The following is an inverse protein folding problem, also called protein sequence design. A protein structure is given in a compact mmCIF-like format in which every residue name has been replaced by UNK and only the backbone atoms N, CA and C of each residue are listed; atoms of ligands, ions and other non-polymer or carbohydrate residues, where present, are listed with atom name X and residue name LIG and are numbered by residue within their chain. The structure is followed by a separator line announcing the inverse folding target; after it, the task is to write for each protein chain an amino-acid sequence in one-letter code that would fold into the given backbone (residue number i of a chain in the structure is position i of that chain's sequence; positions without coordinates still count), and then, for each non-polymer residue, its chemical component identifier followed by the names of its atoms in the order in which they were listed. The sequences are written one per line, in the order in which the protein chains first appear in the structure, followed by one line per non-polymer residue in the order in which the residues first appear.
data_IF_888865028429
#
_entry.id   IF_888865028429
#
_cell.length_a   1.000
_cell.length_b   1.000
_cell.length_c   1.000
_cell.angle_alpha   90.00
_cell.angle_beta   90.00
_cell.angle_gamma   90.00
#
_symmetry.space_group_name_H-M   'P 1'
#
loop_
_entity.id
_entity.type
_entity.pdbx_description
1 polymer ?
#
# COMPACT_ATOMS: atom_id res chain seq x y z
N UNK A 1 -7.98 -43.00 18.61
CA UNK A 1 -7.83 -41.36 18.67
C UNK A 1 -7.63 -40.36 18.96
N UNK A 2 -6.21 -40.07 18.53
CA UNK A 2 -4.96 -39.39 19.21
C UNK A 2 -4.07 -38.79 17.86
N UNK A 3 -4.58 -38.68 16.62
CA UNK A 3 -3.42 -38.55 15.51
C UNK A 3 -4.35 -37.64 14.74
N UNK A 4 -5.28 -36.85 14.72
CA UNK A 4 -5.89 -35.63 13.93
C UNK A 4 -5.84 -34.73 14.85
N UNK A 5 -5.45 -34.40 15.65
CA UNK A 5 -5.16 -32.96 16.82
C UNK A 5 -4.11 -31.96 16.18
N UNK A 6 -2.79 -32.99 15.20
CA UNK A 6 -1.33 -32.54 15.24
C UNK A 6 -1.63 -31.66 13.97
N UNK A 7 -2.37 -31.82 13.29
CA UNK A 7 -1.83 -31.55 11.34
C UNK A 7 -3.15 -30.18 11.12
N UNK A 8 -4.11 -29.92 12.49
CA UNK A 8 -4.59 -28.76 11.94
C UNK A 8 -3.98 -27.63 12.93
N UNK A 9 -2.83 -28.32 13.87
CA UNK A 9 -2.36 -26.85 14.56
C UNK A 9 -1.01 -26.62 13.46
N UNK A 10 -0.07 -27.70 12.52
CA UNK A 10 0.49 -27.12 11.35
C UNK A 10 0.05 -26.39 10.23
N UNK A 11 -1.62 -26.40 9.92
CA UNK A 11 -1.91 -25.43 9.20
C UNK A 11 -1.78 -24.36 9.27
N UNK A 12 -2.38 -24.08 10.92
CA UNK A 12 -2.43 -22.48 11.25
C UNK A 12 -1.31 -21.48 11.30
N UNK A 13 -0.16 -22.41 11.24
CA UNK A 13 1.11 -21.40 10.66
C UNK A 13 1.32 -20.73 9.47
N UNK A 14 0.42 -20.97 8.34
CA UNK A 14 1.16 -20.87 7.27
C UNK A 14 0.12 -19.59 6.76
N UNK A 15 0.48 -18.48 7.27
CA UNK A 15 -0.21 -17.25 7.40
C UNK A 15 0.74 -16.08 7.05
N UNK A 16 2.08 -16.50 6.82
CA UNK A 16 3.04 -15.35 6.27
C UNK A 16 4.53 -16.31 5.69
N UNK A 17 4.12 -15.61 4.44
CA UNK A 17 5.66 -16.25 3.56
C UNK A 17 6.93 -15.81 4.25
N UNK A 18 7.59 -16.28 4.68
CA UNK A 18 9.20 -16.39 5.10
C UNK A 18 9.93 -17.15 5.54
N UNK A 19 11.16 -17.75 5.71
CA UNK A 19 11.98 -17.73 4.46
C UNK A 19 12.61 -19.12 4.12
N UNK A 20 11.21 -19.66 2.70
CA UNK A 20 11.94 -20.96 2.26
C UNK A 20 12.48 -20.22 0.79
N UNK A 21 13.17 -19.48 0.43
CA UNK A 21 13.53 -18.75 -0.61
C UNK A 21 14.15 -19.69 -1.49
N UNK A 22 15.45 -19.67 -0.55
CA UNK A 22 16.41 -20.27 -0.87
C UNK A 22 16.90 -21.99 -1.33
N UNK A 23 15.66 -22.86 -0.71
CA UNK A 23 15.98 -24.18 -1.04
C UNK A 23 15.07 -24.56 -2.22
N UNK A 24 14.00 -23.98 -3.15
CA UNK A 24 13.76 -24.43 -3.99
C UNK A 24 13.18 -23.53 -5.51
N UNK A 25 14.39 -22.84 -5.54
CA UNK A 25 14.88 -21.68 -6.43
C UNK A 25 15.97 -22.40 -7.10
N UNK A 26 15.69 -23.21 -7.98
CA UNK A 26 16.70 -23.79 -8.96
C UNK A 26 16.95 -22.47 -9.68
N UNK A 27 18.49 -22.52 -9.26
CA UNK A 27 19.35 -21.16 -10.29
C UNK A 27 19.56 -21.94 -11.49
N UNK A 28 18.70 -20.74 -12.66
CA UNK A 28 19.32 -20.71 -13.88
C UNK A 28 20.41 -20.29 -14.03
N UNK A 29 21.63 -20.43 -14.92
CA UNK A 29 22.80 -19.89 -14.96
C UNK A 29 23.08 -18.98 -15.28
N UNK A 30 23.87 -18.41 -14.86
CA UNK A 30 24.02 -16.27 -15.12
C UNK A 30 24.71 -16.49 -16.51
N UNK A 31 24.51 -16.25 -17.26
CA UNK A 31 25.31 -15.88 -18.56
C UNK A 31 25.76 -14.40 -17.95
N UNK A 32 27.10 -14.12 -18.54
CA UNK A 32 28.04 -12.89 -18.07
C UNK A 32 27.76 -11.97 -19.69
N UNK A 33 27.26 -10.98 -19.47
CA UNK A 33 27.95 -9.99 -19.81
C UNK A 33 27.75 -8.76 -19.33
N UNK A 34 29.23 -7.88 -19.75
CA UNK A 34 30.10 -6.87 -19.37
C UNK A 34 29.38 -5.49 -19.40
N UNK A 35 29.67 -4.87 -17.91
CA UNK A 35 28.95 -3.37 -17.74
C UNK A 35 29.94 -2.63 -18.73
N UNK A 36 29.58 -1.80 -19.53
CA UNK A 36 30.52 -0.59 -20.06
C UNK A 36 29.90 0.96 -19.39
N UNK A 37 30.49 1.40 -18.47
CA UNK A 37 30.53 2.75 -18.31
C UNK A 37 31.06 3.42 -19.11
N UNK A 38 30.60 4.74 -19.27
CA UNK A 38 31.28 6.20 -20.01
C UNK A 38 31.50 7.20 -18.91
N UNK A 39 32.54 7.70 -18.29
CA UNK A 39 32.81 8.75 -18.00
C UNK A 39 32.67 10.06 -18.32
N UNK A 40 32.55 10.73 -17.84
CA UNK A 40 32.66 12.43 -17.96
C UNK A 40 33.51 13.21 -19.20
N UNK A 41 32.69 13.95 -19.84
CA UNK A 41 33.51 15.32 -20.34
C UNK A 41 32.87 16.81 -20.13
N UNK A 42 33.70 17.59 -19.60
CA UNK A 42 33.46 18.73 -19.04
C UNK A 42 32.98 19.74 -20.27
N UNK A 43 32.63 21.27 -20.56
CA UNK A 43 32.99 22.06 -21.09
C UNK A 43 31.49 22.51 -21.40
N UNK A 44 31.18 24.12 -20.98
CA UNK A 44 30.33 25.19 -22.15
C UNK A 44 29.63 26.12 -21.22
N UNK A 45 30.19 27.03 -20.29
CA UNK A 45 29.34 28.26 -20.41
C UNK A 45 29.00 29.49 -21.18
N UNK A 46 27.82 29.34 -20.96
CA UNK A 46 27.70 31.01 -21.34
C UNK A 46 27.02 31.92 -20.31
N UNK A 47 27.78 33.21 -20.39
CA UNK A 47 27.18 34.21 -19.79
C UNK A 47 25.95 35.04 -20.45
N UNK A 48 24.98 35.41 -19.74
CA UNK A 48 24.29 36.36 -20.08
C UNK A 48 23.73 36.96 -19.13
N UNK A 49 24.20 38.03 -18.85
CA UNK A 49 23.46 39.32 -18.50
C UNK A 49 22.28 39.70 -18.50
N UNK A 50 20.94 40.16 -17.93
CA UNK A 50 19.97 41.15 -17.90
C UNK A 50 19.27 41.19 -16.50
N UNK A 51 19.61 42.58 -15.97
CA UNK A 51 18.25 43.79 -15.64
C UNK A 51 17.65 42.99 -14.54
N UNK A 52 17.73 43.15 -12.72
CA UNK A 52 16.68 43.46 -12.42
C UNK A 52 16.23 44.67 -12.18
N UNK A 53 14.65 44.81 -12.28
CA UNK A 53 14.16 46.12 -12.15
C UNK A 53 12.82 45.99 -11.29
N UNK A 54 13.67 46.56 -9.97
CA UNK A 54 12.81 47.09 -9.15
C UNK A 54 11.82 48.08 -9.37
N UNK A 55 10.46 48.23 -8.74
CA UNK A 55 9.80 49.03 -8.87
C UNK A 55 8.66 49.12 -7.06
N UNK A 56 8.60 50.13 -7.10
CA UNK A 56 8.61 50.71 -5.35
C UNK A 56 7.54 50.78 -4.40
N UNK A 57 7.69 50.97 -3.41
CA UNK A 57 7.27 51.03 -1.51
C UNK A 57 6.53 52.82 -2.34
N UNK A 58 5.48 52.57 -2.61
CA UNK A 58 4.42 53.72 -1.36
C UNK A 58 3.23 54.02 -2.17
N UNK A 59 2.32 54.09 -1.54
CA UNK A 59 1.14 54.94 -1.84
C UNK A 59 0.24 54.54 -0.43
N UNK A 60 0.53 55.73 0.53
CA UNK A 60 -0.09 55.83 1.59
C UNK A 60 -1.63 56.43 1.61
N UNK A 61 -2.25 56.12 2.55
CA UNK A 61 -3.54 57.18 2.63
C UNK A 61 -4.31 57.47 1.77
N UNK A 62 -5.73 57.22 1.70
CA UNK A 62 -6.48 57.72 2.03
C UNK A 62 -7.76 56.86 2.42
N UNK A 63 -8.44 57.43 3.62
CA UNK A 63 -9.56 57.54 4.22
C UNK A 63 -9.80 56.96 5.75
N UNK A 64 -9.85 57.76 6.64
CA UNK A 64 -9.81 58.22 7.86
C UNK A 64 -11.62 58.68 7.63
N UNK A 65 -11.81 57.86 8.71
CA UNK A 65 -13.37 58.66 9.42
C UNK A 65 -14.51 57.70 9.69
N UNK A 66 -13.99 57.09 10.83
CA UNK A 66 -15.46 57.08 12.04
C UNK A 66 -15.48 56.57 13.37
N UNK A 67 -15.08 57.94 14.27
CA UNK A 67 -15.48 57.23 15.61
C UNK A 67 -16.27 57.04 16.13
N UNK A 68 -16.02 55.46 16.82
CA UNK A 68 -16.76 55.30 17.95
C UNK A 68 -16.31 54.19 18.83
N UNK A 69 -16.11 54.89 20.03
CA UNK A 69 -15.73 53.89 21.29
C UNK A 69 -16.58 52.87 21.15
N UNK A 70 -15.99 51.66 21.37
CA UNK A 70 -16.58 50.18 21.68
C UNK A 70 -15.64 49.71 22.76
N UNK A 71 -15.20 49.28 23.74
CA UNK A 71 -14.79 48.63 24.91
C UNK A 71 -14.22 47.31 23.98
N UNK A 72 -12.97 47.10 24.52
CA UNK A 72 -12.57 45.71 25.31
C UNK A 72 -13.01 44.44 24.41
N UNK A 73 -12.90 44.12 22.88
CA UNK A 73 -12.95 42.59 22.11
C UNK A 73 -11.79 42.41 23.12
N UNK A 74 -11.02 41.59 23.71
CA UNK A 74 -10.08 40.70 23.89
C UNK A 74 -10.25 39.58 22.56
N UNK A 75 -9.11 40.30 21.30
CA UNK A 75 -9.45 39.62 19.94
C UNK A 75 -8.91 37.65 20.58
N UNK A 76 -9.40 36.93 20.85
CA UNK A 76 -9.13 35.48 20.89
C UNK A 76 -8.97 35.62 19.62
N UNK A 77 -7.83 35.42 18.85
CA UNK A 77 -7.04 34.97 18.07
C UNK A 77 -7.36 33.79 18.45
N UNK A 78 -8.34 32.92 18.02
CA UNK A 78 -8.21 31.38 18.23
C UNK A 78 -7.43 30.76 17.12
N UNK A 79 -5.95 30.04 18.12
CA UNK A 79 -4.89 30.17 17.34
C UNK A 79 -5.12 28.81 16.80
N UNK A 80 -4.84 28.63 15.23
CA UNK A 80 -5.28 28.39 13.94
C UNK A 80 -4.83 26.61 14.49
N UNK A 81 -6.60 25.94 14.69
CA UNK A 81 -6.52 24.89 15.57
C UNK A 81 -5.57 23.43 14.54
N UNK A 82 -4.52 23.38 15.21
CA UNK A 82 -3.16 22.52 14.50
C UNK A 82 -3.52 21.33 14.22
N UNK A 83 -4.02 21.10 12.51
CA UNK A 83 -4.34 19.66 12.37
C UNK A 83 -3.49 18.76 12.90
N UNK A 84 -4.16 17.47 13.50
CA UNK A 84 -3.76 16.27 13.89
C UNK A 84 -3.56 15.34 12.95
N UNK A 85 -2.19 14.79 13.14
CA UNK A 85 -1.88 13.52 12.80
C UNK A 85 -2.26 12.26 13.16
N UNK A 86 -2.85 11.45 12.93
CA UNK A 86 -2.95 10.35 13.90
C UNK A 86 -1.76 8.79 13.56
N UNK A 87 -1.05 8.56 14.77
CA UNK A 87 0.00 7.86 14.51
C UNK A 87 -0.96 6.15 14.96
N UNK A 88 -0.71 5.55 14.12
CA UNK A 88 -1.14 3.52 14.37
C UNK A 88 -0.26 2.58 14.28
N UNK A 89 0.51 2.22 15.32
CA UNK A 89 1.60 1.38 16.01
C UNK A 89 0.66 -0.29 15.21
N UNK A 90 1.43 -0.56 14.50
CA UNK A 90 1.11 -2.14 14.43
C UNK A 90 2.17 -3.42 14.89
N UNK A 91 3.67 -2.78 14.77
CA UNK A 91 5.03 -3.28 15.04
C UNK A 91 5.83 -3.11 14.62
N UNK A 92 6.62 -3.94 14.38
CA UNK A 92 7.85 -3.63 13.77
C UNK A 92 9.34 -2.92 14.74
N UNK A 93 10.63 -2.37 14.26
CA UNK A 93 11.82 -2.13 15.01
C UNK A 93 11.59 -0.93 15.93
N UNK A 94 10.51 -0.10 15.75
CA UNK A 94 9.67 1.42 16.53
C UNK A 94 9.45 1.10 17.44
N UNK A 95 9.82 1.75 18.29
CA UNK A 95 9.36 1.71 19.89
C UNK A 95 8.21 2.63 19.82
N UNK A 96 6.87 1.89 20.71
CA UNK A 96 5.81 2.57 20.59
C UNK A 96 6.16 3.64 21.93
N UNK A 97 5.61 4.93 21.33
CA UNK A 97 5.86 5.98 22.30
C UNK A 97 4.80 5.42 23.84
N UNK A 98 5.08 5.89 24.87
CA UNK A 98 5.13 5.80 26.18
C UNK A 98 3.68 7.24 26.68
N UNK A 99 3.65 8.01 25.38
CA UNK A 99 2.44 8.87 25.55
C UNK A 99 2.07 9.57 24.50
N UNK A 100 0.77 9.22 24.10
CA UNK A 100 -0.02 9.29 23.31
C UNK A 100 -0.28 10.57 22.61
N UNK A 101 0.33 11.48 22.78
CA UNK A 101 0.01 12.79 21.90
C UNK A 101 2.10 13.18 22.14
N UNK A 102 2.34 13.79 21.04
CA UNK A 102 3.24 14.55 20.60
C UNK A 102 2.58 15.85 20.04
N UNK A 103 3.53 17.36 20.12
CA UNK A 103 3.40 18.82 19.87
C UNK A 103 4.53 19.22 19.55
N UNK A 104 4.40 19.18 17.84
CA UNK A 104 5.77 19.46 17.32
C UNK A 104 5.35 21.44 16.80
N UNK A 105 6.52 21.65 16.22
CA UNK A 105 5.60 23.31 15.56
C UNK A 105 4.88 22.81 14.20
N UNK A 106 5.31 22.09 13.62
CA UNK A 106 4.55 21.84 12.36
C UNK A 106 3.29 20.93 12.46
N UNK A 107 2.72 20.20 13.49
CA UNK A 107 1.78 19.40 13.82
C UNK A 107 1.95 18.83 15.06
N UNK A 108 0.30 18.25 15.44
CA UNK A 108 0.24 17.64 16.19
C UNK A 108 0.05 15.81 16.22
N UNK A 109 0.34 15.36 16.96
CA UNK A 109 0.14 13.63 17.13
C UNK A 109 -0.79 13.00 17.94
N UNK A 110 -1.52 11.97 17.52
CA UNK A 110 -2.11 11.40 18.54
C UNK A 110 -1.58 9.89 18.08
N UNK A 111 -1.38 8.92 19.36
CA UNK A 111 -0.73 7.85 18.88
C UNK A 111 -1.62 6.70 19.55
N UNK A 112 -1.91 5.48 18.50
CA UNK A 112 -2.57 4.30 18.93
C UNK A 112 -2.20 3.43 18.53
N UNK A 113 -1.54 2.26 19.79
CA UNK A 113 -1.21 0.80 19.42
C UNK A 113 -2.14 0.15 19.05
N UNK A 114 -2.19 -0.81 18.32
CA UNK A 114 -3.07 -1.75 17.75
C UNK A 114 -2.38 -3.04 18.08
N UNK A 115 -1.14 -3.42 17.53
CA UNK A 115 -0.55 -4.86 17.44
C UNK A 115 0.95 -3.92 17.86
N UNK A 116 1.97 -5.23 18.25
CA UNK A 116 3.12 -5.49 18.27
C UNK A 116 3.67 -6.82 17.73
N UNK A 117 3.58 -6.88 16.63
CA UNK A 117 4.00 -7.70 15.75
C UNK A 117 5.26 -7.24 14.71
N UNK A 118 6.03 -8.34 14.91
CA UNK A 118 7.32 -8.86 14.14
C UNK A 118 7.41 -9.37 12.65
N UNK A 119 6.20 -10.30 12.50
CA UNK A 119 5.57 -10.40 11.28
C UNK A 119 4.94 -10.39 10.75
N UNK A 120 4.49 -10.70 9.34
CA UNK A 120 3.34 -10.10 8.27
C UNK A 120 2.38 -9.84 8.76
N UNK A 121 1.58 -8.51 8.89
CA UNK A 121 0.04 -8.74 9.21
C UNK A 121 -0.76 -9.74 8.25
N UNK A 122 -1.43 -10.45 9.03
CA UNK A 122 -2.57 -11.10 8.23
C UNK A 122 -3.87 -10.66 8.13
N UNK A 123 -4.90 -11.13 7.47
CA UNK A 123 -5.85 -10.45 7.12
C UNK A 123 -6.42 -9.60 7.45
N UNK A 124 -6.94 -10.50 8.82
CA UNK A 124 -7.72 -9.55 9.85
C UNK A 124 -7.35 -8.66 10.41
N UNK A 125 -5.97 -8.83 10.92
CA UNK A 125 -5.29 -7.34 11.18
C UNK A 125 -5.18 -6.07 10.74
N UNK A 126 -4.95 -6.76 8.73
CA UNK A 126 -5.28 -5.56 8.17
C UNK A 126 -6.43 -5.06 8.33
N UNK A 127 -7.31 -5.63 8.12
CA UNK A 127 -8.62 -5.11 8.08
C UNK A 127 -8.78 -4.23 9.33
N UNK A 128 -8.47 -4.65 10.75
CA UNK A 128 -8.73 -3.47 12.03
C UNK A 128 -7.95 -2.53 11.72
N UNK A 129 -6.69 -2.39 10.83
CA UNK A 129 -6.05 -1.42 10.35
C UNK A 129 -6.96 -0.27 9.90
N UNK A 130 -7.36 -0.92 8.65
CA UNK A 130 -8.00 -0.36 8.11
C UNK A 130 -9.20 0.69 8.42
N UNK A 131 -10.32 -0.15 9.69
CA UNK A 131 -10.80 0.24 10.32
C UNK A 131 -10.85 1.46 11.17
N UNK A 132 -9.52 1.21 12.11
CA UNK A 132 -8.94 2.45 12.63
C UNK A 132 -8.55 3.23 11.75
N UNK A 133 -8.20 3.31 10.50
CA UNK A 133 -7.92 4.58 9.61
C UNK A 133 -9.40 5.34 9.46
N UNK A 134 -10.42 4.62 8.65
CA UNK A 134 -11.74 4.79 8.60
C UNK A 134 -12.11 6.04 9.74
N UNK A 135 -12.06 5.30 10.96
CA UNK A 135 -12.46 6.04 12.29
C UNK A 135 -12.04 7.01 12.30
N UNK A 136 -10.60 6.98 12.06
CA UNK A 136 -9.89 8.20 12.20
C UNK A 136 -9.98 9.44 11.38
N UNK A 137 -10.50 8.94 10.32
CA UNK A 137 -10.13 10.18 9.06
C UNK A 137 -11.94 10.36 9.40
N UNK A 138 -12.51 10.15 9.73
CA UNK A 138 -14.25 10.67 9.59
C UNK A 138 -14.07 11.57 10.37
N UNK A 139 -12.70 12.01 11.52
CA UNK A 139 -12.29 12.98 12.39
C UNK A 139 -12.43 14.23 11.24
N UNK A 140 -12.84 15.09 11.65
CA UNK A 140 -12.33 16.71 10.84
C UNK A 140 -11.34 17.26 11.57
N UNK A 141 -10.86 16.99 12.49
CA UNK A 141 -9.55 17.74 13.40
C UNK A 141 -8.49 16.98 12.85
N UNK A 142 -8.38 15.61 12.44
CA UNK A 142 -7.41 14.72 11.60
C UNK A 142 -7.20 15.32 10.31
N UNK A 143 -6.32 15.43 10.14
CA UNK A 143 -5.10 16.15 8.83
C UNK A 143 -4.89 14.55 7.68
N UNK A 144 -5.09 13.55 8.60
CA UNK A 144 -4.73 12.34 7.90
C UNK A 144 -4.15 11.40 9.25
N UNK A 145 -3.85 9.55 8.88
CA UNK A 145 -3.17 8.57 9.38
C UNK A 145 -1.95 8.59 8.96
N UNK A 146 -1.17 8.18 9.24
CA UNK A 146 0.48 7.46 9.55
C UNK A 146 0.19 5.90 10.44
N UNK A 147 0.58 5.04 9.43
CA UNK A 147 1.20 3.50 10.09
C UNK A 147 2.29 3.12 10.31
N UNK A 148 2.59 2.96 11.15
CA UNK A 148 4.16 2.53 11.68
C UNK A 148 3.83 1.02 11.54
N UNK A 149 4.77 0.04 10.65
CA UNK A 149 4.19 -1.41 10.13
C UNK A 149 5.37 -2.08 11.02
N UNK A 150 5.66 -3.10 10.88
CA UNK A 150 6.93 -3.89 10.15
C UNK A 150 7.15 -4.03 8.67
N UNK A 151 8.32 -4.28 8.11
CA UNK A 151 8.79 -3.84 6.58
C UNK A 151 7.80 -5.42 5.60
N UNK A 152 7.61 -6.26 6.25
CA UNK A 152 6.80 -7.55 5.75
C UNK A 152 5.19 -7.16 5.41
N UNK A 153 4.54 -6.35 6.31
CA UNK A 153 3.66 -5.76 5.94
C UNK A 153 3.49 -4.17 4.91
N UNK A 154 4.47 -4.14 4.88
CA UNK A 154 4.27 -2.61 3.96
C UNK A 154 2.94 -2.72 2.60
N UNK A 155 3.72 -4.03 2.08
CA UNK A 155 2.63 -4.08 0.64
C UNK A 155 1.62 -4.91 0.70
N UNK A 156 0.92 -5.59 2.05
CA UNK A 156 -0.09 -5.99 2.00
C UNK A 156 -1.01 -5.05 2.97
N UNK A 157 -0.65 -4.09 3.77
CA UNK A 157 -1.10 -2.83 3.87
C UNK A 157 -0.89 -1.72 2.91
N UNK A 158 -0.39 -1.47 2.20
CA UNK A 158 -0.56 -0.35 1.13
C UNK A 158 -1.24 -0.86 0.48
N UNK A 159 -1.41 -2.08 -0.40
CA UNK A 159 -2.54 -3.04 -1.15
C UNK A 159 -3.71 -2.51 -0.74
N UNK A 160 -4.01 -3.18 0.62
CA UNK A 160 -5.13 -3.97 1.02
C UNK A 160 -6.17 -2.22 1.34
N UNK A 161 -5.19 -1.27 1.90
CA UNK A 161 -5.80 -0.50 2.32
C UNK A 161 -6.59 0.98 0.89
N UNK A 162 -5.68 0.38 0.18
CA UNK A 162 -6.02 1.27 -1.79
C UNK A 162 -7.26 0.52 -1.90
N UNK A 163 -7.67 -0.56 -1.66
CA UNK A 163 -8.83 -1.36 -2.23
C UNK A 163 -10.23 -0.93 -0.97
N UNK A 164 -9.84 -0.69 0.46
CA UNK A 164 -10.97 -0.83 1.23
C UNK A 164 -11.12 0.89 1.75
N UNK A 165 -10.33 1.30 1.46
CA UNK A 165 -10.08 2.71 1.76
C UNK A 165 -10.93 4.03 0.24
N UNK A 166 -11.12 4.75 0.56
CA UNK A 166 -11.60 5.65 -0.60
C UNK A 166 -11.80 7.41 0.67
N UNK A 167 -10.70 7.98 0.58
CA UNK A 167 -10.50 9.25 1.22
C UNK A 167 -9.21 9.43 0.58
N UNK A 168 -9.67 11.35 0.84
CA UNK A 168 -8.58 12.23 0.17
C UNK A 168 -7.32 12.52 0.78
N UNK A 169 -7.67 12.47 2.19
CA UNK A 169 -6.83 12.46 3.44
C UNK A 169 -5.56 11.71 3.86
N UNK A 170 -4.20 12.59 3.59
CA UNK A 170 -3.05 11.45 3.85
C UNK A 170 -3.38 10.56 4.26
N UNK A 171 -2.94 8.77 3.85
CA UNK A 171 -2.27 7.97 4.30
C UNK A 171 -1.20 7.42 4.29
N UNK A 172 -0.34 7.39 5.38
CA UNK A 172 1.08 6.81 4.51
C UNK A 172 1.17 6.05 5.96
N UNK A 173 2.17 5.02 5.04
CA UNK A 173 2.25 3.45 5.84
C UNK A 173 3.98 3.44 5.34
N UNK A 174 4.87 2.88 6.82
CA UNK A 174 6.10 2.95 7.22
C UNK A 174 6.68 2.43 7.77
N UNK A 175 7.77 1.43 7.85
CA UNK A 175 8.46 1.52 8.86
C UNK A 175 9.34 2.21 9.83
N UNK A 176 9.40 3.49 9.20
CA UNK A 176 9.84 4.47 10.15
C UNK A 176 8.67 5.66 10.07
N UNK A 177 8.37 6.16 10.97
CA UNK A 177 7.75 6.92 11.84
C UNK A 177 7.90 8.52 11.45
N UNK A 178 8.94 8.66 11.53
CA UNK A 178 9.76 10.54 11.19
C UNK A 178 9.62 10.42 9.48
N UNK A 179 9.62 9.75 8.78
CA UNK A 179 9.58 9.66 7.44
C UNK A 179 8.93 9.17 7.29
N UNK A 180 7.40 8.72 7.50
CA UNK A 180 6.08 8.71 7.28
C UNK A 180 5.21 9.85 7.74
N UNK A 181 5.82 10.61 8.76
CA UNK A 181 5.18 11.59 9.17
C UNK A 181 5.25 12.80 8.76
N UNK A 182 6.64 12.96 8.03
CA UNK A 182 7.16 13.87 7.50
C UNK A 182 6.53 13.90 5.52
N UNK A 183 5.79 13.11 4.94
CA UNK A 183 4.98 12.56 4.21
C UNK A 183 3.75 12.68 4.28
N UNK A 184 3.20 12.87 5.35
CA UNK A 184 1.25 12.73 5.42
C UNK A 184 1.74 14.23 5.95
N UNK A 185 2.76 15.21 6.98
CA UNK A 185 2.44 16.82 6.56
C UNK A 185 2.20 17.15 5.59
N UNK A 186 2.58 17.02 4.28
CA UNK A 186 2.60 17.51 2.89
C UNK A 186 1.05 17.78 2.61
N UNK A 187 0.86 19.00 1.69
CA UNK A 187 -0.43 19.52 1.17
C UNK A 187 -0.50 18.70 -0.31
N UNK A 188 0.66 18.40 -0.26
CA UNK A 188 0.97 17.37 -1.86
C UNK A 188 0.56 15.88 -1.69
N UNK A 189 0.48 15.82 -0.76
CA UNK A 189 0.22 14.25 -0.37
C UNK A 189 -1.70 13.77 -0.71
N UNK A 190 -2.19 15.08 -0.45
CA UNK A 190 -3.82 14.66 -0.63
C UNK A 190 -3.88 14.46 -1.79
N UNK A 191 -5.31 13.39 -2.30
CA UNK A 191 -5.74 12.85 -2.79
C UNK A 191 -5.42 11.96 -4.15
N UNK A 192 -3.73 11.04 -3.42
CA UNK A 192 -2.94 10.04 -3.25
C UNK A 192 -3.57 8.27 -3.38
N UNK A 193 -4.46 8.54 -2.46
CA UNK A 193 -4.28 7.34 -1.66
C UNK A 193 -3.73 6.83 -0.67
N UNK A 194 -3.47 6.12 -0.49
CA UNK A 194 -2.68 5.16 0.89
C UNK A 194 -1.49 5.41 0.02
N UNK A 195 -0.07 5.67 0.68
CA UNK A 195 1.03 6.01 0.19
C UNK A 195 2.22 4.90 1.34
N UNK A 196 2.78 4.30 0.52
CA UNK A 196 4.01 3.80 1.47
C UNK A 196 5.36 4.57 1.32
N UNK A 197 6.12 4.87 1.99
CA UNK A 197 7.50 5.10 2.53
C UNK A 197 8.74 4.06 2.55
N UNK A 198 9.63 3.74 1.77
CA UNK A 198 10.38 2.76 2.14
C UNK A 198 12.09 3.46 3.07
N UNK A 199 12.28 2.02 3.31
CA UNK A 199 13.82 2.42 4.40
C UNK A 199 14.70 3.77 3.61
N UNK A 200 14.72 3.75 2.38
CA UNK A 200 15.49 4.77 1.19
C UNK A 200 14.95 5.92 1.31
N UNK A 201 13.89 6.25 1.51
CA UNK A 201 13.22 7.19 1.60
C UNK A 201 12.22 7.42 0.18
N UNK A 202 12.08 6.09 -0.30
CA UNK A 202 11.64 6.28 -1.61
C UNK A 202 10.06 6.49 -1.04
N UNK A 203 8.52 6.99 -2.09
CA UNK A 203 7.39 7.08 -1.51
C UNK A 203 6.82 6.15 -2.96
N UNK A 204 5.92 5.03 -2.71
CA UNK A 204 5.60 4.81 -3.58
C UNK A 204 3.81 4.43 -3.65
N UNK A 205 2.94 4.69 -4.69
CA UNK A 205 1.49 4.80 -4.29
C UNK A 205 1.46 3.41 -3.40
N UNK A 206 0.11 3.23 -2.81
CA UNK A 206 -0.29 2.23 -2.05
C UNK A 206 -0.34 0.50 -2.89
N UNK A 207 -1.05 0.82 -3.69
CA UNK A 207 -1.48 -0.26 -4.67
C UNK A 207 -0.27 -0.80 -5.54
N UNK A 208 0.66 -0.07 -5.62
CA UNK A 208 2.19 -0.44 -6.32
C UNK A 208 3.24 -0.17 -5.71
N UNK A 209 3.34 -0.30 -4.49
CA UNK A 209 4.25 -0.48 -3.26
C UNK A 209 4.82 -2.04 -3.66
N UNK A 210 6.41 -2.27 -3.84
CA UNK A 210 7.32 -3.31 -3.98
C UNK A 210 6.78 -4.46 -2.76
N UNK A 211 7.22 -5.45 -3.32
CA UNK A 211 7.53 -6.47 -2.06
C UNK A 211 9.00 -6.52 -1.37
N UNK A 212 9.74 -5.64 -1.86
CA UNK A 212 10.84 -5.73 -0.95
C UNK A 212 11.51 -4.26 -0.99
N UNK A 213 12.39 -3.43 0.02
CA UNK A 213 12.87 -2.41 -0.28
C UNK A 213 13.82 -2.10 -1.67
N UNK A 214 14.24 -3.62 -2.21
CA UNK A 214 15.32 -3.36 -3.30
C UNK A 214 14.44 -3.96 -4.65
N UNK A 215 13.16 -3.65 -4.87
CA UNK A 215 12.65 -4.27 -5.71
C UNK A 215 12.43 -3.04 -6.68
N UNK A 216 12.07 -2.89 -7.92
CA UNK A 216 11.86 -2.25 -8.77
C UNK A 216 10.63 -1.93 -9.20
N UNK A 217 10.53 -0.98 -8.42
CA UNK A 217 8.84 0.05 -7.95
C UNK A 217 9.15 1.20 -8.98
N UNK A 218 7.76 2.17 -8.87
CA UNK A 218 7.36 3.14 -9.53
C UNK A 218 7.80 4.08 -8.31
N UNK A 219 8.32 4.95 -7.75
CA UNK A 219 7.81 5.80 -6.80
C UNK A 219 7.68 7.19 -7.13
N UNK A 220 6.69 7.50 -6.50
CA UNK A 220 5.53 8.89 -7.02
C UNK A 220 6.64 9.99 -6.22
N UNK A 221 7.51 9.89 -5.17
CA UNK A 221 8.18 10.81 -4.71
C UNK A 221 9.40 10.44 -4.01
N UNK A 222 10.78 11.08 -3.01
CA UNK A 222 11.47 10.86 -2.93
C UNK A 222 11.47 11.95 -1.36
N UNK A 223 11.69 10.95 -0.29
CA UNK A 223 12.60 12.32 0.72
C UNK A 223 13.87 11.98 1.11
N UNK A 224 14.22 13.53 1.08
CA UNK A 224 16.04 13.72 1.48
C UNK A 224 15.97 13.59 2.67
N UNK A 225 17.70 13.62 3.09
CA UNK A 225 18.06 13.31 4.37
C UNK A 225 16.93 14.20 5.20
N UNK A 226 17.14 15.88 5.09
CA UNK A 226 16.45 16.91 5.68
C UNK A 226 15.54 16.75 6.02
N UNK A 227 14.37 15.49 5.16
CA UNK A 227 13.22 15.05 5.28
C UNK A 227 11.87 16.13 4.71
N UNK A 228 12.77 16.61 3.14
CA UNK A 228 11.82 16.90 2.72
C UNK A 228 11.13 16.09 1.45
N UNK A 229 10.30 16.15 0.93
CA UNK A 229 9.65 15.10 0.46
C UNK A 229 9.68 15.72 -0.98
N UNK A 230 9.93 15.53 -2.19
CA UNK A 230 10.20 15.94 -4.09
C UNK A 230 9.46 15.12 -4.32
N UNK A 231 7.88 15.48 -4.82
CA UNK A 231 7.31 14.96 -6.15
C UNK A 231 7.51 14.78 -7.57
N UNK A 232 7.55 13.18 -8.06
CA UNK A 232 7.77 13.42 -9.55
C UNK A 232 6.56 13.38 -10.45
N UNK A 233 5.32 13.50 -9.80
CA UNK A 233 4.06 13.19 -10.07
C UNK A 233 3.15 13.57 -9.51
N UNK A 234 1.99 14.31 -10.37
CA UNK A 234 0.83 15.30 -9.80
C UNK A 234 -0.15 13.73 -9.25
N UNK A 235 -1.02 13.85 -8.69
CA UNK A 235 -1.98 12.98 -7.77
C UNK A 235 -3.22 12.66 -8.83
N UNK A 236 -2.77 11.00 -9.21
CA UNK A 236 -3.36 10.38 -10.25
C UNK A 236 -4.23 9.21 -9.28
N UNK A 237 -5.24 8.50 -9.45
CA UNK A 237 -5.50 7.58 -8.64
C UNK A 237 -5.37 6.15 -9.82
N UNK A 238 -4.63 5.17 -9.61
CA UNK A 238 -4.80 3.83 -10.44
C UNK A 238 -5.92 3.51 -10.80
N UNK A 239 -6.05 3.21 -12.28
CA UNK A 239 -7.40 2.86 -12.74
C UNK A 239 -8.00 1.58 -11.89
N UNK A 240 -7.02 0.67 -11.25
CA UNK A 240 -8.24 -0.31 -10.49
C UNK A 240 -8.89 0.06 -9.08
N UNK A 241 -8.16 1.47 -9.06
CA UNK A 241 -9.13 1.90 -7.35
C UNK A 241 -9.67 3.46 -7.71
N UNK A 242 -9.62 4.03 -9.13
CA UNK A 242 -10.07 5.16 -9.09
C UNK A 242 -11.71 5.22 -8.71
N UNK A 243 -12.23 6.05 -9.02
CA UNK A 243 -13.71 6.85 -8.91
C UNK A 243 -14.98 5.73 -9.59
N UNK A 244 -13.94 5.44 -10.96
CA UNK A 244 -15.04 5.08 -12.07
C UNK A 244 -14.42 3.71 -11.99
N UNK A 245 -13.96 2.79 -11.18
CA UNK A 245 -13.29 1.78 -11.40
C UNK A 245 -14.49 0.45 -10.88
N UNK A 246 -14.37 -0.82 -11.90
CA UNK A 246 -15.47 -1.35 -11.34
C UNK A 246 -15.01 -2.08 -9.79
N UNK A 247 -14.34 -2.07 -9.27
CA UNK A 247 -14.08 -2.32 -7.89
C UNK A 247 -14.87 -1.17 -7.07
N UNK A 248 -15.30 0.32 -7.29
CA UNK A 248 -15.93 0.88 -6.92
C UNK A 248 -17.00 1.27 -7.40
N UNK A 249 -17.61 0.79 -8.11
CA UNK A 249 -18.67 1.23 -9.08
C UNK A 249 -19.70 -0.03 -8.38
N UNK A 250 -19.14 -1.01 -9.19
CA UNK A 250 -19.76 -2.82 -8.95
C UNK A 250 -19.57 -3.05 -7.93
N UNK A 251 -18.62 -2.95 -7.15
CA UNK A 251 -18.44 -3.30 -5.87
C UNK A 251 -18.14 -2.41 -4.19
N UNK A 252 -19.19 -1.72 -4.29
CA UNK A 252 -19.38 -0.86 -3.18
C UNK A 252 -19.33 -1.10 -2.07
N UNK A 253 -19.33 -2.59 -1.77
CA UNK A 253 -19.14 -3.13 -0.18
C UNK A 253 -17.69 -3.37 0.32
N UNK A 254 -16.67 -3.08 -1.33
CA UNK A 254 -15.16 -3.25 -0.89
C UNK A 254 -15.13 -2.67 0.21
N UNK A 255 -15.58 -1.05 0.16
CA UNK A 255 -14.83 0.18 0.73
C UNK A 255 -15.49 -0.37 2.59
N UNK A 256 -16.52 -1.36 2.97
CA UNK A 256 -16.50 -1.91 4.09
C UNK A 256 -15.18 -2.16 4.63
N UNK A 257 -14.73 -1.49 5.82
CA UNK A 257 -13.68 -2.03 6.33
C UNK A 257 -14.04 -2.13 8.22
N UNK A 258 -15.68 -2.68 8.20
CA UNK A 258 -15.87 -2.77 9.76
C UNK A 258 -16.72 -4.18 9.10
N UNK A 259 -15.60 -4.99 9.44
CA UNK A 259 -16.12 -6.57 8.68
C UNK A 259 -16.08 -7.43 9.93
N UNK A 260 -17.65 -8.02 10.53
CA UNK A 260 -17.43 -8.87 11.19
C UNK A 260 -17.17 -10.22 10.23
N UNK A 261 -15.79 -10.96 11.02
CA UNK A 261 -15.37 -12.01 10.47
C UNK A 261 -16.50 -13.76 10.68
N UNK A 262 -17.19 -13.89 9.99
CA UNK A 262 -17.66 -15.75 10.20
C UNK A 262 -16.62 -16.74 10.47
N UNK A 263 -15.61 -16.53 8.99
CA UNK A 263 -14.28 -17.08 9.36
C UNK A 263 -13.60 -16.83 8.44
N UNK A 264 -12.00 -16.55 8.88
CA UNK A 264 -10.86 -15.77 8.12
C UNK A 264 -10.73 -16.69 6.87
N UNK A 265 -11.06 -16.05 5.48
CA UNK A 265 -10.76 -16.79 4.40
C UNK A 265 -9.31 -17.43 4.46
N UNK A 266 -9.39 -17.92 3.40
CA UNK A 266 -8.23 -19.01 3.07
C UNK A 266 -7.40 -19.18 1.50
N UNK A 267 -6.86 -18.21 1.57
CA UNK A 267 -6.52 -18.10 0.19
C UNK A 267 -4.46 -18.48 -0.02
N UNK A 268 -4.59 -20.26 0.13
CA UNK A 268 -2.86 -20.25 0.18
C UNK A 268 -2.51 -19.49 -1.23
N UNK A 269 -1.39 -19.00 -1.25
CA UNK A 269 -0.23 -18.91 -2.14
C UNK A 269 1.13 -20.49 -2.33
N UNK A 270 1.29 -21.02 -3.83
CA UNK A 270 1.47 -22.06 -4.01
C UNK A 270 2.27 -21.79 -5.12
N UNK A 271 4.11 -21.72 -5.12
CA UNK A 271 4.70 -21.85 -5.98
C UNK A 271 4.39 -23.07 -6.91
N UNK A 272 4.69 -22.47 -8.48
CA UNK A 272 4.37 -23.46 -9.53
C UNK A 272 5.75 -24.80 -9.55
N UNK A 273 4.96 -25.74 -9.12
CA UNK A 273 5.68 -26.67 -9.17
C UNK A 273 4.65 -28.17 -9.43
N UNK A 274 5.09 -29.44 -9.16
CA UNK A 274 4.48 -30.86 -9.78
C UNK A 274 3.01 -30.87 -8.80
N UNK A 275 2.53 -29.84 -8.26
CA UNK A 275 1.32 -30.19 -7.23
C UNK A 275 0.32 -30.98 -8.56
N UNK A 276 -0.24 -32.01 -7.97
CA UNK A 276 -1.13 -33.23 -8.52
C UNK A 276 -2.48 -32.16 -8.20
N UNK A 277 -3.41 -32.42 -9.40
CA UNK A 277 -4.71 -31.86 -9.61
C UNK A 277 -5.53 -32.35 -8.27
N UNK A 278 -5.48 -33.52 -8.15
CA UNK A 278 -5.59 -34.39 -7.03
C UNK A 278 -5.84 -33.83 -5.56
N UNK A 279 -4.19 -33.12 -5.30
CA UNK A 279 -4.31 -32.33 -3.73
C UNK A 279 -5.26 -30.70 -3.99
N UNK A 280 -5.11 -29.89 -5.19
CA UNK A 280 -5.99 -29.15 -5.27
C UNK A 280 -7.13 -29.00 -5.05
N UNK A 281 -7.94 -30.10 -5.07
CA UNK A 281 -9.66 -31.00 -5.15
C UNK A 281 -9.63 -31.11 -3.82
N UNK A 282 -8.53 -31.65 -3.10
CA UNK A 282 -8.74 -31.91 -1.35
C UNK A 282 -8.33 -31.14 -0.48
N UNK A 283 -8.38 -30.13 -1.62
CA UNK A 283 -8.21 -28.43 -0.45
C UNK A 283 -9.51 -27.63 -0.89
N UNK A 284 -10.04 -27.84 -1.77
CA UNK A 284 -11.24 -26.69 -2.46
C UNK A 284 -12.31 -26.80 -1.37
N UNK A 285 -12.62 -27.87 -0.82
CA UNK A 285 -13.91 -27.47 0.26
C UNK A 285 -13.40 -26.62 1.34
N UNK A 286 -11.83 -26.02 1.38
CA UNK A 286 -11.34 -25.48 3.03
C UNK A 286 -11.36 -24.22 2.34
N UNK A 287 -10.60 -24.43 1.20
CA UNK A 287 -9.83 -22.98 0.87
C UNK A 287 -11.25 -21.95 0.03
N UNK A 288 -10.79 -20.69 0.07
CA UNK A 288 -11.85 -19.79 -0.93
C UNK A 288 -11.09 -19.62 -2.41
N UNK A 289 -10.09 -19.83 -2.40
CA UNK A 289 -8.89 -19.73 -3.70
C UNK A 289 -7.90 -20.13 -3.63
N UNK A 290 -6.76 -20.02 -4.76
CA UNK A 290 -5.73 -20.44 -4.77
C UNK A 290 -4.88 -19.69 -5.45
N UNK A 291 -3.98 -18.89 -5.42
CA UNK A 291 -2.40 -18.30 -6.13
C UNK A 291 -1.49 -18.45 -6.42
N UNK A 292 -1.19 -19.21 -7.62
CA UNK A 292 0.00 -19.86 -8.26
C UNK A 292 0.83 -18.79 -8.89
N UNK A 293 2.14 -19.01 -7.91
CA UNK A 293 3.06 -18.11 -8.77
C UNK A 293 3.57 -18.59 -9.66
N UNK A 294 3.49 -18.56 -10.99
CA UNK A 294 3.46 -18.73 -12.49
C UNK A 294 5.71 -19.07 -12.63
N UNK A 295 5.67 -20.03 -13.52
CA UNK A 295 7.14 -20.49 -14.09
C UNK A 295 7.99 -20.08 -14.49
N UNK A 296 6.89 -19.62 -15.96
CA UNK A 296 7.07 -19.40 -16.78
C UNK A 296 8.16 -18.11 -17.03
N UNK A 297 8.52 -18.54 -18.41
CA UNK A 297 9.56 -16.93 -19.26
C UNK A 297 8.47 -15.40 -18.75
N UNK A 298 8.65 -14.28 -18.54
CA UNK A 298 8.37 -13.23 -18.52
C UNK A 298 6.81 -13.06 -19.10
N UNK A 299 5.81 -13.14 -18.09
CA UNK A 299 4.45 -13.22 -18.16
C UNK A 299 3.94 -14.18 -18.49
N UNK A 300 4.41 -15.40 -18.55
CA UNK A 300 3.88 -16.73 -19.00
C UNK A 300 3.34 -18.02 -18.24
N UNK A 301 2.87 -18.88 -17.84
CA UNK A 301 2.83 -20.14 -16.83
C UNK A 301 3.06 -21.16 -18.00
N UNK A 302 3.76 -22.49 -17.35
CA UNK A 302 3.58 -23.55 -18.24
C UNK A 302 2.84 -24.57 -17.08
N UNK A 303 2.35 -23.95 -16.06
CA UNK A 303 1.81 -24.84 -14.99
C UNK A 303 0.34 -25.16 -15.66
N UNK A 304 0.05 -26.07 -15.55
CA UNK A 304 -1.88 -26.66 -15.92
C UNK A 304 -2.19 -26.83 -14.88
N UNK A 305 -2.07 -25.94 -13.71
CA UNK A 305 -3.21 -26.19 -12.37
C UNK A 305 -4.65 -25.21 -13.00
N UNK A 306 -5.66 -25.41 -12.42
CA UNK A 306 -6.43 -25.31 -12.94
C UNK A 306 -7.84 -25.92 -11.88
N UNK A 307 -9.17 -25.55 -11.37
CA UNK A 307 -10.07 -25.87 -10.82
C UNK A 307 -11.56 -25.17 -11.13
N UNK A 308 -12.63 -26.09 -11.10
CA UNK A 308 -13.68 -25.90 -11.47
C UNK A 308 -14.46 -25.73 -9.81
N UNK A 309 -13.51 -25.59 -9.06
CA UNK A 309 -14.75 -25.99 -7.40
C UNK A 309 -14.04 -24.39 -6.64
N UNK A 310 -12.80 -23.69 -7.49
CA UNK A 310 -12.25 -22.58 -6.55
C UNK A 310 -11.52 -22.14 -7.29
N UNK A 311 -11.60 -20.50 -7.21
CA UNK A 311 -10.57 -19.45 -8.61
C UNK A 311 -9.29 -19.92 -8.34
N UNK A 312 -8.75 -19.85 -9.15
CA UNK A 312 -7.30 -19.87 -9.49
C UNK A 312 -6.35 -19.10 -10.24
N UNK A 313 -5.81 -18.57 -9.28
CA UNK A 313 -5.12 -16.88 -9.84
C UNK A 313 -3.85 -16.71 -10.22
N UNK A 314 -2.96 -16.84 -11.34
CA UNK A 314 -1.69 -16.79 -11.88
C UNK A 314 -0.98 -15.11 -11.35
N UNK A 315 -0.03 -15.47 -10.46
CA UNK A 315 0.66 -13.72 -10.28
C UNK A 315 2.18 -14.13 -10.62
N UNK A 316 2.75 -13.22 -10.75
CA UNK A 316 4.26 -13.28 -11.21
C UNK A 316 5.07 -12.83 -9.94
N UNK A 317 6.34 -13.44 -9.32
CA UNK A 317 6.89 -13.33 -8.31
C UNK A 317 8.04 -12.39 -8.24
N UNK A 318 8.26 -11.42 -10.35
CA UNK A 318 9.15 -10.83 -10.40
C UNK A 318 9.15 -9.58 -10.42
N UNK A 319 9.56 -8.93 -10.69
CA UNK A 319 9.73 -7.31 -10.47
C UNK A 319 8.12 -6.70 -10.57
N UNK A 320 7.72 -5.54 -9.70
CA UNK A 320 6.44 -5.02 -9.90
C UNK A 320 6.35 -4.76 -11.37
N UNK A 321 4.86 -4.90 -11.82
CA UNK A 321 4.87 -4.59 -13.86
C UNK A 321 5.45 -5.89 -14.99
N UNK A 322 5.50 -6.79 -13.92
CA UNK A 322 5.54 -8.31 -15.16
C UNK A 322 4.26 -8.74 -15.19
N UNK A 323 3.52 -8.30 -16.02
CA UNK A 323 2.36 -8.58 -15.95
C UNK A 323 1.88 -10.02 -16.24
N UNK A 324 1.02 -10.96 -15.96
CA UNK A 324 0.52 -12.19 -16.54
C UNK A 324 -0.56 -11.68 -17.84
N UNK A 325 -0.62 -12.41 -18.65
CA UNK A 325 -1.41 -12.78 -19.41
C UNK A 325 -2.74 -13.28 -19.58
N UNK A 326 -4.04 -12.84 -19.81
CA UNK A 326 -5.17 -13.69 -19.64
C UNK A 326 -5.32 -15.03 -20.45
N UNK A 327 -4.38 -14.82 -21.85
CA UNK A 327 -4.09 -15.70 -22.51
C UNK A 327 -2.89 -16.39 -22.30
N UNK A 328 -2.44 -16.49 -21.32
CA UNK A 328 -0.87 -17.56 -21.10
C UNK A 328 -1.68 -17.82 -19.60
N UNK A 329 -2.62 -18.09 -19.63
CA UNK A 329 -2.93 -19.23 -17.97
C UNK A 329 -3.57 -19.96 -18.29
N UNK A 330 -4.04 -20.77 -17.75
CA UNK A 330 -4.97 -22.35 -18.11
C UNK A 330 -6.44 -21.84 -18.03
N UNK A 331 -6.94 -22.91 -18.87
CA UNK A 331 -8.72 -22.40 -18.68
C UNK A 331 -9.37 -22.82 -17.86
N UNK A 332 -10.09 -21.83 -17.30
CA UNK A 332 -10.30 -21.27 -15.46
C UNK A 332 -10.32 -21.21 -14.42
N UNK A 333 -8.82 -20.64 -15.05
CA UNK A 333 -8.18 -19.65 -14.19
C UNK A 333 -7.95 -18.25 -14.52
N UNK A 334 -7.38 -17.41 -13.60
CA UNK A 334 -7.52 -15.92 -13.56
C UNK A 334 -6.42 -15.53 -13.75
N UNK A 335 -5.55 -14.15 -14.68
CA UNK A 335 -4.76 -13.30 -14.43
C UNK A 335 -4.95 -12.74 -13.08
N UNK A 336 -3.75 -12.20 -12.86
CA UNK A 336 -3.37 -11.21 -12.03
C UNK A 336 -3.22 -10.21 -12.52
N UNK A 337 -2.87 -9.64 -13.43
CA UNK A 337 -2.27 -9.05 -14.10
C UNK A 337 -0.79 -8.72 -13.70
N UNK A 338 -0.78 -6.93 -13.32
CA UNK A 338 0.07 -6.77 -12.72
C UNK A 338 0.72 -7.12 -11.44
N UNK A 339 -0.43 -7.51 -10.87
CA UNK A 339 -0.60 -7.77 -9.07
C UNK A 339 0.20 -8.92 -9.05
N UNK A 340 1.31 -8.63 -7.95
CA UNK A 340 2.23 -9.97 -6.86
C UNK A 340 1.43 -10.79 -6.46
N UNK A 341 1.80 -11.69 -6.21
CA UNK A 341 1.17 -13.13 -5.38
C UNK A 341 0.59 -12.67 -4.22
N UNK A 342 0.94 -11.78 -3.55
CA UNK A 342 0.66 -11.07 -2.04
C UNK A 342 -0.26 -10.42 -2.32
N UNK A 343 -0.49 -9.60 -3.49
CA UNK A 343 -1.73 -8.56 -3.95
C UNK A 343 -2.97 -9.25 -4.29
N UNK A 344 -2.43 -10.28 -5.40
CA UNK A 344 -3.32 -11.06 -5.79
C UNK A 344 -4.34 -12.24 -4.91
N UNK A 345 -3.15 -12.74 -3.99
CA UNK A 345 -4.07 -13.12 -2.13
C UNK A 345 -4.78 -12.62 -1.92
N UNK A 346 -4.79 -10.85 -1.55
CA UNK A 346 -5.20 -10.09 -0.36
C UNK A 346 -6.58 -9.83 -1.46
N UNK A 347 -6.96 -9.74 -2.84
CA UNK A 347 -8.06 -9.27 -3.80
C UNK A 347 -8.42 -10.59 -3.66
N UNK A 348 -8.02 -11.54 -3.89
CA UNK A 348 -9.27 -13.16 -3.46
C UNK A 348 -9.75 -13.15 -2.35
N UNK A 349 -9.21 -12.65 -0.84
CA UNK A 349 -9.07 -12.37 0.18
C UNK A 349 -10.68 -11.73 0.53
N UNK A 350 -10.27 -10.40 -0.27
CA UNK A 350 -11.02 -8.99 0.07
C UNK A 350 -12.41 -9.63 -0.78
N UNK A 351 -12.30 -10.24 -1.80
CA UNK A 351 -13.35 -10.80 -2.80
C UNK A 351 -14.48 -11.54 -2.31
N UNK A 352 -13.59 -12.67 -1.47
CA UNK A 352 -14.21 -13.33 -0.37
C UNK A 352 -14.91 -13.15 0.63
N UNK A 353 -14.47 -12.19 1.41
CA UNK A 353 -14.83 -11.21 2.73
C UNK A 353 -16.57 -11.37 2.09
N UNK A 354 -16.11 -10.50 1.11
CA UNK A 354 -17.01 -9.35 0.35
C UNK A 354 -18.23 -10.03 -0.42
N UNK A 355 -18.49 -11.27 0.03
CA UNK A 355 -19.17 -12.49 -1.15
C UNK A 355 -18.76 -11.87 -2.55
N UNK A 356 -17.88 -11.48 -3.45
CA UNK A 356 -17.76 -11.85 -4.80
C UNK A 356 -16.61 -12.95 -4.78
N UNK A 357 -17.53 -13.89 -5.34
CA UNK A 357 -17.17 -15.33 -5.60
C UNK A 357 -17.51 -15.80 -7.10
N UNK A 358 -18.09 -15.32 -7.99
CA UNK A 358 -18.27 -15.86 -9.33
C UNK A 358 -17.17 -15.67 -9.99
N UNK A 359 -16.94 -16.32 -10.64
CA UNK A 359 -16.03 -16.35 -12.06
C UNK A 359 -15.65 -14.77 -13.12
N UNK A 360 -16.99 -14.33 -13.19
CA UNK A 360 -17.14 -13.65 -14.02
C UNK A 360 -17.04 -11.95 -12.97
N UNK A 361 -17.17 -12.14 -11.88
CA UNK A 361 -16.86 -11.02 -11.37
C UNK A 361 -15.53 -10.85 -10.78
N UNK A 362 -14.87 -11.99 -10.79
CA UNK A 362 -13.92 -11.91 -9.94
C UNK A 362 -12.81 -11.46 -11.28
N UNK A 363 -13.41 -12.12 -12.84
CA UNK A 363 -12.44 -11.51 -13.64
C UNK A 363 -12.49 -10.13 -14.28
N UNK A 364 -13.91 -9.31 -13.55
CA UNK A 364 -13.95 -7.81 -13.57
C UNK A 364 -13.12 -7.23 -12.48
N UNK A 365 -12.88 -7.88 -11.49
CA UNK A 365 -12.07 -7.01 -10.56
C UNK A 365 -10.64 -6.63 -10.55
N UNK A 366 -10.31 -8.06 -11.00
CA UNK A 366 -8.79 -8.14 -11.85
C UNK A 366 -8.11 -7.88 -12.73
N UNK A 367 -6.95 -7.10 -12.58
CA UNK A 367 -6.68 -6.19 -13.52
C UNK A 367 -5.87 -7.17 -14.99
N UNK A 368 -6.60 -7.06 -15.88
CA UNK A 368 -6.06 -7.88 -17.40
C UNK A 368 -5.75 -7.41 -18.53
#
# INVERSE_FOLDING_TARGET
MKFQVALTSLLAAAAVASPVEDLFKHKAKKSSTSSVHPSSTTKGKPTSSAHAKALPSSLASLLANTTGNASNMTNSTVAPQKQQLQVIYTGGQVAIPSTNATNTTAFSTNSTALFNTTSALNITELYSVAATINQTLADNSTKGAVVVANAKSLESLGFLTSIVLDSKKPIVISADEKMALAVANETAAWNRGPLVVSKEGLVYAGIFTPSSANAVGLPVAVIDDAKKVQWFFSPAPPALINSNSTIRVNYTNFTNTDIEFAATPLVPIVYDGGYSSSLISSLASTVQGLVVVSSGSSNSTTSTIESAQIPVVYANSGAPLTPVSSKDVPQNALSAGYLTPVKAQLLLSIAAINGVNSDEALMSIFPN
#
